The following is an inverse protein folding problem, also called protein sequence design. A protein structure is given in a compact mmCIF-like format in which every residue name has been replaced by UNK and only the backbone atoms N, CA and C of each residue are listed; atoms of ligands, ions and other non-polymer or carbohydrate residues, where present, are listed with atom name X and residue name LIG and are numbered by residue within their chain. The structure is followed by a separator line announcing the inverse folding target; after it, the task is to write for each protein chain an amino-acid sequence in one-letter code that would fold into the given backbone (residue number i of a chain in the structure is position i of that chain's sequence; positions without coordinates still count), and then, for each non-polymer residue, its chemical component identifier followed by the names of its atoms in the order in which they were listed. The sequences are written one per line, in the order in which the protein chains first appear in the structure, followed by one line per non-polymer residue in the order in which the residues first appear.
data_IF_898953612345
#
_entry.id   IF_898953612345
#
_cell.length_a   1.000
_cell.length_b   1.000
_cell.length_c   1.000
_cell.angle_alpha   90.00
_cell.angle_beta   90.00
_cell.angle_gamma   90.00
#
_symmetry.space_group_name_H-M   'P 1'
#
loop_
_entity.id
_entity.type
_entity.pdbx_description
1 polymer ?
#
# COMPACT_ATOMS: atom_id res chain seq x y z
N UNK A 1 -24.46 7.13 -21.32
CA UNK A 1 -23.55 6.94 -20.50
C UNK A 1 -22.66 8.42 -20.74
N UNK A 2 -21.97 8.96 -20.13
CA UNK A 2 -21.24 10.11 -20.36
C UNK A 2 -19.73 9.50 -20.30
N UNK A 3 -19.04 9.76 -20.66
CA UNK A 3 -17.16 9.33 -20.52
C UNK A 3 -16.55 10.35 -20.31
N UNK A 4 -16.17 11.04 -18.70
CA UNK A 4 -15.12 12.14 -18.83
C UNK A 4 -14.25 12.31 -19.25
N UNK A 5 -13.79 11.44 -19.87
CA UNK A 5 -12.33 11.28 -19.98
C UNK A 5 -11.20 11.45 -19.97
N UNK A 6 -11.24 10.83 -18.57
CA UNK A 6 -10.00 11.00 -17.57
C UNK A 6 -8.22 10.46 -17.86
N UNK A 7 -7.78 11.19 -17.86
CA UNK A 7 -6.39 11.35 -18.22
C UNK A 7 -5.40 10.61 -17.45
N UNK A 8 -5.98 10.49 -16.11
CA UNK A 8 -5.51 9.97 -15.20
C UNK A 8 -6.08 9.53 -13.74
N UNK A 9 -5.77 9.08 -12.84
CA UNK A 9 -6.29 8.81 -11.59
C UNK A 9 -5.30 8.65 -10.55
N UNK A 10 -5.37 8.90 -9.43
CA UNK A 10 -5.29 8.81 -8.40
C UNK A 10 -5.79 7.71 -7.45
N UNK A 11 -5.04 6.68 -7.03
CA UNK A 11 -5.89 5.75 -6.20
C UNK A 11 -5.57 5.96 -4.75
N UNK A 12 -6.11 5.91 -3.63
CA UNK A 12 -6.57 5.27 -2.12
C UNK A 12 -7.18 4.36 -1.48
N UNK A 13 -6.02 3.21 -0.90
CA UNK A 13 -6.83 1.95 -0.56
C UNK A 13 -6.62 2.42 1.05
N UNK A 14 -7.63 1.44 1.38
CA UNK A 14 -7.31 1.39 3.11
C UNK A 14 -7.89 -0.05 3.34
N UNK A 15 -7.04 -0.50 4.10
CA UNK A 15 -7.33 -1.76 4.21
C UNK A 15 -7.21 -2.93 3.49
N UNK A 16 -7.96 -3.96 3.48
CA UNK A 16 -8.42 -4.92 1.92
C UNK A 16 -8.44 -3.73 0.76
N UNK A 17 -8.78 -2.65 0.87
CA UNK A 17 -8.80 -1.72 -0.50
C UNK A 17 -7.65 -1.47 -1.15
N UNK A 18 -6.25 -1.56 0.07
CA UNK A 18 -5.00 -1.12 -0.44
C UNK A 18 -4.89 -2.15 -1.73
N UNK A 19 -5.14 -3.51 -1.46
CA UNK A 19 -4.91 -4.89 -1.95
C UNK A 19 -5.61 -4.75 -3.34
N UNK A 20 -6.88 -4.25 -2.94
CA UNK A 20 -7.87 -4.26 -4.31
C UNK A 20 -7.45 -2.75 -5.19
N UNK A 21 -6.62 -1.74 -4.84
CA UNK A 21 -5.90 -0.98 -5.57
C UNK A 21 -5.08 -1.81 -6.43
N UNK A 22 -3.67 -2.15 -5.90
CA UNK A 22 -2.76 -2.98 -6.57
C UNK A 22 -3.61 -4.42 -7.36
N UNK A 23 -4.20 -5.03 -7.63
CA UNK A 23 -4.85 -5.77 -8.29
C UNK A 23 -6.07 -4.69 -9.40
N UNK A 24 -6.18 -3.68 -9.07
CA UNK A 24 -6.66 -2.84 -10.47
C UNK A 24 -5.54 -2.25 -11.37
N UNK A 25 -4.17 -2.10 -10.71
CA UNK A 25 -3.41 -1.60 -10.85
C UNK A 25 -2.38 -2.62 -11.90
N UNK A 26 -2.60 -3.63 -11.66
CA UNK A 26 -2.15 -4.77 -12.48
C UNK A 26 -2.66 -5.02 -13.45
N UNK A 27 -4.59 -5.34 -13.18
CA UNK A 27 -5.55 -6.11 -13.94
C UNK A 27 -5.72 -4.96 -15.24
N UNK A 28 -5.41 -3.78 -14.87
CA UNK A 28 -5.60 -2.89 -15.57
C UNK A 28 -4.60 -2.26 -16.65
N UNK A 29 -3.48 -2.61 -16.68
CA UNK A 29 -2.39 -1.59 -16.84
C UNK A 29 -1.60 -1.70 -18.18
N UNK A 30 -2.46 -2.82 -19.25
CA UNK A 30 -2.28 -2.74 -20.47
C UNK A 30 -4.10 -2.30 -21.49
N UNK A 31 -4.68 -2.18 -20.58
CA UNK A 31 -6.04 -2.05 -20.94
C UNK A 31 -6.51 -0.49 -21.17
N UNK A 32 -6.21 0.37 -22.47
CA UNK A 32 -6.64 1.45 -22.84
C UNK A 32 -7.74 2.15 -22.28
N UNK A 33 -9.11 1.49 -22.16
CA UNK A 33 -10.12 1.75 -21.64
C UNK A 33 -10.43 2.15 -20.09
N UNK A 34 -9.03 2.10 -19.55
CA UNK A 34 -8.61 2.40 -18.02
C UNK A 34 -7.78 3.69 -18.07
N UNK A 35 -8.22 4.48 -16.94
CA UNK A 35 -7.37 5.46 -16.76
C UNK A 35 -5.68 5.13 -16.13
N UNK A 36 -4.64 5.48 -16.51
CA UNK A 36 -3.37 5.11 -15.85
C UNK A 36 -3.60 5.98 -14.61
N UNK A 37 -3.14 4.88 -13.61
CA UNK A 37 -2.47 5.75 -11.99
C UNK A 37 -1.33 6.53 -12.66
N UNK A 38 -1.39 8.02 -11.37
CA UNK A 38 -0.38 8.41 -11.53
C UNK A 38 0.49 8.34 -10.01
N UNK A 39 -0.89 8.11 -8.74
CA UNK A 39 -0.47 7.93 -7.29
C UNK A 39 -0.91 7.11 -6.98
N UNK A 40 -0.43 6.88 -5.82
CA UNK A 40 -1.02 5.68 -4.84
C UNK A 40 -0.46 5.80 -3.20
N UNK A 41 -1.88 5.84 -2.65
CA UNK A 41 -1.62 5.44 -0.95
C UNK A 41 -2.22 4.57 -0.93
N UNK A 42 -1.50 3.89 -0.16
CA UNK A 42 -1.58 2.47 1.25
C UNK A 42 -2.22 3.00 1.96
N UNK A 43 -3.01 3.09 2.82
CA UNK A 43 -3.73 3.00 3.91
C UNK A 43 -3.73 1.86 4.84
N UNK A 44 -3.28 1.62 5.70
CA UNK A 44 -3.17 0.68 6.69
C UNK A 44 -3.20 -0.55 5.65
N UNK A 45 -2.73 -1.14 4.55
CA UNK A 45 -3.24 -1.97 3.37
C UNK A 45 -2.54 -3.38 4.12
N UNK A 46 -3.68 -4.12 3.42
CA UNK A 46 -3.36 -5.55 3.73
C UNK A 46 -2.86 -6.28 2.38
N UNK A 47 -1.74 -7.01 2.61
CA UNK A 47 -1.38 -7.67 1.08
C UNK A 47 -0.97 -9.18 1.50
N UNK A 48 -0.91 -9.47 2.54
CA UNK A 48 -0.33 -10.69 2.89
C UNK A 48 -1.42 -11.35 4.51
N UNK A 49 -2.65 -11.18 4.29
CA UNK A 49 -3.68 -11.80 4.80
C UNK A 49 -3.68 -11.45 6.43
N UNK A 50 -3.13 -10.34 6.54
CA UNK A 50 -2.68 -10.46 8.63
C UNK A 50 -1.44 -11.00 8.85
N UNK A 51 -0.46 -11.63 8.18
CA UNK A 51 0.65 -12.08 8.45
C UNK A 51 1.72 -11.69 9.06
N UNK A 52 1.57 -12.12 10.58
CA UNK A 52 3.16 -11.69 11.34
C UNK A 52 4.04 -12.16 10.73
N UNK A 53 5.27 -11.20 11.49
CA UNK A 53 6.55 -11.58 11.42
C UNK A 53 6.87 -12.86 11.99
N UNK A 54 7.42 -13.61 11.17
CA UNK A 54 7.82 -15.09 11.55
C UNK A 54 9.19 -15.24 12.39
N UNK A 55 9.47 -16.12 12.77
CA UNK A 55 10.52 -16.34 14.07
C UNK A 55 12.12 -16.28 13.39
N UNK A 56 12.41 -15.09 13.54
CA UNK A 56 14.20 -15.20 12.72
C UNK A 56 14.19 -13.57 11.74
N UNK A 57 12.86 -13.91 11.43
CA UNK A 57 12.09 -12.51 10.59
C UNK A 57 12.07 -10.81 10.84
N UNK A 58 12.61 -9.93 10.25
CA UNK A 58 12.52 -8.67 11.12
C UNK A 58 12.04 -8.24 9.91
N UNK A 59 10.96 -6.73 10.46
CA UNK A 59 9.84 -5.61 9.06
C UNK A 59 11.38 -5.42 8.26
N UNK A 60 12.45 -4.82 8.44
CA UNK A 60 13.79 -4.33 7.75
C UNK A 60 14.25 -5.63 6.88
N UNK A 61 13.57 -7.01 7.00
CA UNK A 61 13.90 -8.06 6.48
C UNK A 61 12.89 -8.64 5.37
N UNK A 62 11.54 -7.79 6.10
CA UNK A 62 10.06 -7.66 4.72
C UNK A 62 10.53 -6.27 4.16
N UNK A 63 10.92 -5.50 4.33
CA UNK A 63 11.42 -4.22 3.70
C UNK A 63 12.05 -4.23 2.66
N UNK A 64 13.08 -5.66 2.48
CA UNK A 64 14.13 -5.86 1.44
C UNK A 64 13.94 -7.19 0.47
N UNK A 65 12.65 -7.56 0.98
CA UNK A 65 13.11 -9.46 0.93
C UNK A 65 11.50 -9.38 0.48
N UNK A 66 10.64 -9.53 1.11
CA UNK A 66 9.37 -9.11 1.49
C UNK A 66 9.00 -10.60 2.47
N UNK A 67 7.92 -10.84 2.76
CA UNK A 67 7.93 -12.08 3.83
C UNK A 67 8.25 -13.35 3.42
N UNK A 68 8.27 -13.78 4.58
CA UNK A 68 9.19 -15.71 4.39
C UNK A 68 7.61 -16.15 4.31
N UNK A 69 6.71 -16.29 4.56
CA UNK A 69 5.35 -17.09 4.24
C UNK A 69 4.80 -16.18 3.44
N UNK A 70 4.61 -16.74 2.08
CA UNK A 70 3.73 -16.24 1.07
C UNK A 70 2.14 -16.19 1.00
N UNK A 71 1.26 -15.67 1.42
CA UNK A 71 0.17 -16.20 0.75
C UNK A 71 -0.72 -15.98 -0.68
N UNK A 72 -1.16 -16.65 -0.92
CA UNK A 72 -1.63 -16.67 -2.41
C UNK A 72 -2.23 -15.16 -2.77
N UNK A 73 -2.73 -14.26 -1.99
CA UNK A 73 -3.00 -12.67 -2.09
C UNK A 73 -1.70 -12.16 -2.62
N UNK A 74 -0.33 -12.59 -1.48
CA UNK A 74 0.68 -11.84 -2.15
C UNK A 74 0.82 -12.55 -3.15
N UNK A 75 1.39 -13.69 -2.96
CA UNK A 75 1.98 -14.06 -4.54
C UNK A 75 1.46 -13.48 -5.91
N UNK A 76 0.67 -13.13 -6.20
CA UNK A 76 -0.33 -12.58 -7.40
C UNK A 76 0.72 -11.28 -7.65
N UNK A 77 0.65 -10.92 -6.06
CA UNK A 77 1.10 -9.33 -6.38
C UNK A 77 2.73 -9.80 -6.89
N UNK A 78 2.96 -10.64 -6.12
CA UNK A 78 4.56 -10.58 -6.63
C UNK A 78 4.62 -11.38 -7.98
N UNK A 79 4.03 -12.15 -8.50
CA UNK A 79 4.11 -12.65 -9.62
C UNK A 79 3.62 -11.52 -10.85
N UNK A 80 3.04 -10.20 -10.60
CA UNK A 80 2.40 -9.62 -11.46
C UNK A 80 2.90 -7.37 -11.13
N UNK A 81 3.58 -7.64 -10.14
CA UNK A 81 4.44 -6.38 -10.12
C UNK A 81 4.85 -5.30 -10.96
N UNK A 82 5.70 -6.07 -12.13
CA UNK A 82 6.14 -5.64 -13.22
C UNK A 82 4.87 -5.14 -14.24
N UNK A 83 3.99 -5.46 -14.48
CA UNK A 83 3.24 -4.94 -14.89
C UNK A 83 2.47 -3.26 -14.38
N UNK A 84 2.49 -3.05 -13.49
CA UNK A 84 2.43 -1.38 -12.85
C UNK A 84 3.66 -0.69 -13.13
N UNK A 85 3.52 0.50 -14.04
CA UNK A 85 4.12 1.50 -14.38
C UNK A 85 4.82 1.72 -13.35
N UNK A 86 6.29 1.86 -13.82
CA UNK A 86 7.51 2.57 -12.66
C UNK A 86 6.76 3.81 -12.26
N UNK A 87 6.41 4.45 -13.42
CA UNK A 87 5.94 5.80 -12.55
C UNK A 87 4.98 6.46 -12.14
N UNK A 88 4.37 5.29 -11.61
CA UNK A 88 3.28 5.13 -10.47
C UNK A 88 4.20 5.29 -9.41
N UNK A 89 4.23 6.71 -8.56
CA UNK A 89 4.40 6.78 -7.05
C UNK A 89 3.83 6.30 -6.36
N UNK A 90 4.25 5.85 -4.50
CA UNK A 90 3.81 5.03 -4.09
C UNK A 90 3.63 5.36 -2.47
N UNK A 91 3.02 5.80 -1.69
CA UNK A 91 2.92 5.66 -0.48
C UNK A 91 2.49 4.97 0.14
N UNK A 92 3.31 3.79 1.01
CA UNK A 92 2.32 3.38 2.45
C UNK A 92 2.53 3.68 3.13
N UNK A 93 1.37 3.70 4.53
CA UNK A 93 1.22 4.46 5.29
C UNK A 93 0.44 3.34 6.45
N UNK A 94 1.61 3.32 7.89
CA UNK A 94 0.78 2.00 8.48
C UNK A 94 0.77 2.71 10.02
N UNK A 95 -0.57 2.68 11.41
CA UNK A 95 -0.67 2.95 12.05
C UNK A 95 0.18 2.88 12.78
N UNK A 96 1.31 3.71 13.72
CA UNK A 96 1.50 2.93 15.10
C UNK A 96 0.83 3.17 16.25
N UNK A 97 -0.43 2.03 16.26
CA UNK A 97 -1.23 1.84 17.06
C UNK A 97 -0.40 1.15 18.54
N UNK A 98 0.57 -0.22 18.33
CA UNK A 98 0.75 -0.54 19.72
C UNK A 98 2.02 -0.96 18.92
N UNK A 99 3.44 0.06 19.52
CA UNK A 99 4.89 -0.14 18.43
C UNK A 99 5.32 -1.85 18.82
N UNK A 100 5.15 -2.12 20.39
CA UNK A 100 5.17 -3.50 21.31
C UNK A 100 4.97 -4.56 19.80
N UNK A 101 3.67 -4.58 19.73
CA UNK A 101 3.21 -5.88 18.93
C UNK A 101 3.13 -5.38 17.37
N UNK A 102 3.88 -4.56 17.23
CA UNK A 102 3.64 -4.27 15.35
C UNK A 102 2.36 -4.04 14.55
N UNK A 103 1.81 -3.27 15.37
CA UNK A 103 -0.01 -3.46 14.52
C UNK A 103 -0.97 -1.80 14.88
N UNK A 104 -1.30 -1.88 13.78
CA UNK A 104 -2.36 -0.69 14.06
C UNK A 104 -3.44 -1.00 14.90
N UNK A 105 -3.68 -2.37 15.30
CA UNK A 105 -4.52 -3.13 16.11
C UNK A 105 -5.41 -4.29 15.15
N UNK A 106 -5.35 -4.47 13.99
CA UNK A 106 -5.78 -5.20 12.64
C UNK A 106 -4.51 -5.98 12.10
N UNK A 107 -4.06 -4.99 11.70
CA UNK A 107 -2.47 -5.54 10.45
C UNK A 107 -1.70 -5.04 10.99
N UNK A 108 -0.54 -6.10 10.75
CA UNK A 108 0.77 -6.07 11.53
C UNK A 108 1.67 -5.43 10.08
N UNK A 109 2.58 -4.38 10.84
CA UNK A 109 3.45 -3.36 10.01
C UNK A 109 3.84 -4.43 8.51
N UNK A 110 4.66 -5.84 8.92
CA UNK A 110 5.21 -6.53 8.50
C UNK A 110 3.96 -6.87 6.81
N UNK A 111 2.60 -7.10 7.04
CA UNK A 111 2.09 -7.11 5.97
C UNK A 111 1.74 -5.86 5.37
N UNK A 112 1.38 -5.22 5.94
CA UNK A 112 1.15 -3.80 5.30
C UNK A 112 2.65 -2.94 4.09
N UNK A 113 3.60 -3.10 4.98
CA UNK A 113 5.20 -3.04 4.11
C UNK A 113 5.67 -4.43 3.22
N UNK A 114 4.78 -5.32 3.25
CA UNK A 114 5.12 -6.63 2.13
C UNK A 114 5.59 -6.39 0.71
N UNK A 115 4.94 -5.49 0.06
CA UNK A 115 4.74 -5.24 -1.10
C UNK A 115 6.04 -4.22 -1.45
N UNK A 116 6.74 -3.43 -0.38
CA UNK A 116 7.55 -2.73 -0.64
C UNK A 116 8.93 -2.78 -2.02
N UNK A 117 9.40 -4.02 -1.33
CA UNK A 117 10.38 -4.60 -2.03
C UNK A 117 10.42 -4.53 -3.48
N UNK A 118 8.49 -5.09 -3.71
CA UNK A 118 8.23 -5.10 -5.19
C UNK A 118 8.40 -4.12 -5.80
N UNK A 119 7.58 -3.08 -5.73
CA UNK A 119 7.75 -1.97 -6.35
C UNK A 119 9.26 -1.44 -6.20
N UNK A 120 9.68 -1.16 -5.32
CA UNK A 120 11.34 -0.81 -5.48
C UNK A 120 12.32 -1.16 -6.31
N UNK A 121 11.91 -2.57 -6.64
CA UNK A 121 12.67 -3.60 -7.55
C UNK A 121 12.20 -2.93 -9.37
N UNK A 122 10.98 -2.84 -9.28
CA UNK A 122 10.19 -2.06 -9.91
C UNK A 122 10.98 -0.70 -10.64
N UNK A 123 11.26 0.18 -9.73
CA UNK A 123 12.12 1.19 -10.09
C UNK A 123 10.96 2.21 -9.53
N UNK A 124 9.46 1.91 -9.05
CA UNK A 124 8.63 3.29 -8.60
C UNK A 124 9.68 3.61 -7.51
N UNK A 125 9.15 5.21 -7.37
CA UNK A 125 9.51 6.15 -6.33
C UNK A 125 8.18 5.61 -5.28
N UNK A 126 9.05 4.65 -4.10
CA UNK A 126 7.60 4.25 -3.31
C UNK A 126 8.64 4.79 -1.87
N UNK A 127 7.45 5.24 -0.85
CA UNK A 127 8.11 5.40 0.64
C UNK A 127 7.19 4.34 1.58
N UNK A 128 7.53 4.15 2.32
CA UNK A 128 6.83 3.48 3.55
C UNK A 128 6.54 4.34 4.84
N UNK A 129 5.82 4.40 5.89
CA UNK A 129 5.72 5.60 6.44
C UNK A 129 4.72 5.29 7.72
N UNK A 130 5.18 4.93 9.02
CA UNK A 130 4.42 4.46 10.01
C UNK A 130 3.96 5.94 10.62
N UNK A 131 2.60 6.42 10.85
CA UNK A 131 2.14 7.46 11.55
C UNK A 131 2.17 7.25 12.86
N UNK A 132 2.18 8.03 14.07
CA UNK A 132 1.89 8.07 15.69
C UNK A 132 0.37 8.15 15.71
N UNK A 133 -0.22 7.38 16.20
CA UNK A 133 -1.59 6.91 16.18
C UNK A 133 -2.17 6.19 17.98
N UNK A 134 -3.25 6.74 18.25
CA UNK A 134 -3.47 5.98 19.16
C UNK A 134 -5.36 5.28 18.88
N UNK A 135 -5.21 5.72 17.84
CA UNK A 135 -6.62 5.24 17.20
C UNK A 135 -6.28 3.76 16.83
N UNK A 136 -6.89 3.02 16.47
CA UNK A 136 -7.25 1.65 15.98
C UNK A 136 -7.73 1.27 14.37
N UNK A 137 -6.99 0.90 13.72
CA UNK A 137 -7.17 0.52 12.19
C UNK A 137 -8.51 1.13 11.71
N UNK A 138 -9.77 0.66 12.59
CA UNK A 138 -11.24 1.28 11.67
C UNK A 138 -11.15 2.84 11.98
N UNK A 139 -10.37 3.78 12.70
CA UNK A 139 -10.79 4.98 13.11
C UNK A 139 -9.57 5.73 11.86
N UNK A 140 -8.80 4.99 10.84
CA UNK A 140 -7.15 5.58 10.35
C UNK A 140 -7.63 6.37 9.15
N UNK A 141 -9.04 6.21 8.98
CA UNK A 141 -9.42 6.77 7.36
C UNK A 141 -9.83 8.72 8.23
N UNK A 142 -10.23 8.35 9.16
CA UNK A 142 -10.79 9.89 10.36
C UNK A 142 -9.33 10.50 11.19
N UNK A 143 -8.30 9.76 10.60
CA UNK A 143 -7.19 10.14 11.76
C UNK A 143 -6.99 11.79 10.74
N UNK A 144 -6.69 12.60 11.90
CA UNK A 144 -5.90 14.15 11.29
C UNK A 144 -4.69 14.26 10.23
N UNK A 145 -3.87 13.06 11.09
CA UNK A 145 -2.32 12.92 10.94
C UNK A 145 -2.90 12.45 9.16
N UNK A 146 -3.24 11.24 8.88
CA UNK A 146 -4.07 10.63 7.96
C UNK A 146 -4.34 11.12 6.88
N UNK A 147 -5.23 12.34 7.42
CA UNK A 147 -5.17 13.33 5.83
C UNK A 147 -4.49 14.41 6.03
N UNK A 148 -3.39 14.16 6.34
CA UNK A 148 -2.06 15.69 6.30
C UNK A 148 -1.68 14.70 5.52
N UNK A 149 -1.09 13.13 5.93
CA UNK A 149 -0.24 12.55 4.41
C UNK A 149 -0.67 12.53 3.26
N UNK A 150 -1.76 12.00 3.34
CA UNK A 150 -2.79 11.75 2.05
C UNK A 150 -2.61 13.16 1.23
N UNK A 151 -3.06 14.29 1.47
CA UNK A 151 -3.39 15.54 1.09
C UNK A 151 -1.95 16.08 0.49
N UNK A 152 -0.87 15.83 1.06
CA UNK A 152 0.62 16.43 0.70
C UNK A 152 0.98 15.45 0.04
N UNK A 153 0.64 14.29 0.01
CA UNK A 153 1.69 13.13 -0.87
C UNK A 153 0.49 13.24 -2.44
N UNK A 154 -0.86 13.57 -2.27
CA UNK A 154 -1.37 13.79 -3.44
C UNK A 154 -1.74 14.98 -4.44
N UNK A 155 -1.79 15.91 -3.39
CA UNK A 155 -1.83 17.59 -3.88
C UNK A 155 -0.36 18.42 -3.57
N UNK A 156 0.37 17.95 -2.75
CA UNK A 156 1.69 18.89 -2.46
C UNK A 156 1.02 20.21 -1.55
N UNK A 157 0.02 20.03 -0.77
CA UNK A 157 -0.75 20.48 -0.19
C UNK A 157 -0.50 20.50 1.62
N UNK A 158 0.21 21.08 2.22
CA UNK A 158 0.38 20.66 3.53
C UNK A 158 -0.65 20.55 4.57
#
# INVERSE_FOLDING_TARGET
MQNYQIPWINLVGYSSGGTGAVYYMIDTANNPNFPPVNKYVSLDGEYNKATNLQYGESLTNVLQNGPLIKTQMYQYIEENYERISPKVQMLLLEGDFNSAKQTDSAIPWADSFSIYHLFKNNGNEITSTLYPTKASHSQAPKNPTVVKYVKNFLYGTP
#
